data_IF_943125001086
#
_entry.id   IF_943125001086
#
_cell.length_a   1.000
_cell.length_b   1.000
_cell.length_c   1.000
_cell.angle_alpha   90.00
_cell.angle_beta   90.00
_cell.angle_gamma   90.00
#
_symmetry.space_group_name_H-M   'P 1'
#
loop_
_entity.id
_entity.type
_entity.pdbx_description
1 polymer ?
#
# COMPACT_ATOMS: atom_id res chain seq x y z
N UNK A 1 -17.95 7.61 -2.78
CA UNK A 1 -16.87 7.68 -4.15
C UNK A 1 -14.99 7.38 -3.75
N UNK A 2 -14.38 7.79 -4.78
CA UNK A 2 -12.92 7.58 -4.39
C UNK A 2 -12.65 9.19 -3.59
N UNK A 3 -12.01 9.06 -2.75
CA UNK A 3 -11.83 10.77 -2.30
C UNK A 3 -10.66 11.40 -3.16
N UNK A 4 -9.75 10.88 -4.16
CA UNK A 4 -8.87 11.70 -4.86
C UNK A 4 -9.54 11.95 -6.11
N UNK A 5 -9.83 11.36 -6.62
CA UNK A 5 -10.82 11.50 -8.18
C UNK A 5 -12.01 11.55 -8.67
N UNK A 6 -12.95 11.79 -7.70
CA UNK A 6 -14.53 11.60 -7.21
C UNK A 6 -15.38 10.55 -7.74
N UNK A 7 -14.60 9.68 -8.87
CA UNK A 7 -15.12 8.36 -9.44
C UNK A 7 -15.81 7.34 -8.91
N UNK A 8 -17.23 7.57 -9.39
CA UNK A 8 -18.25 6.16 -8.86
C UNK A 8 -17.36 4.68 -8.13
N UNK A 9 -16.42 4.25 -7.30
CA UNK A 9 -15.63 2.82 -7.21
C UNK A 9 -16.61 2.38 -6.32
N UNK A 10 -16.80 0.72 -6.83
CA UNK A 10 -17.56 -0.25 -5.66
C UNK A 10 -17.08 0.33 -4.69
N UNK A 11 -17.34 0.24 -3.38
CA UNK A 11 -16.61 0.05 -1.87
C UNK A 11 -15.58 -0.94 -2.15
N UNK A 12 -15.67 -2.32 -2.00
CA UNK A 12 -14.52 -3.22 -1.95
C UNK A 12 -13.65 -3.12 -3.04
N UNK A 13 -13.47 -2.30 -4.16
CA UNK A 13 -12.42 -1.77 -5.02
C UNK A 13 -11.82 -0.40 -4.43
N UNK A 14 -12.15 -0.11 -3.99
CA UNK A 14 -11.33 1.48 -3.56
C UNK A 14 -10.28 1.61 -3.59
N UNK A 15 -10.07 0.69 -2.52
CA UNK A 15 -8.21 0.11 -1.95
C UNK A 15 -7.22 -0.38 -3.14
N UNK A 16 -7.99 -1.23 -3.88
CA UNK A 16 -7.56 -1.11 -5.47
C UNK A 16 -6.98 -0.13 -6.06
N UNK A 17 -8.43 0.76 -6.45
CA UNK A 17 -8.91 1.97 -7.21
C UNK A 17 -7.25 2.63 -6.57
N UNK A 18 -7.61 3.08 -5.42
CA UNK A 18 -6.49 3.93 -4.78
C UNK A 18 -5.31 3.82 -4.93
N UNK A 19 -4.74 2.25 -4.52
CA UNK A 19 -2.95 1.81 -5.10
C UNK A 19 -2.84 2.20 -6.47
N UNK A 20 -3.96 2.50 -7.57
CA UNK A 20 -3.11 3.13 -9.11
C UNK A 20 -2.56 4.42 -8.58
N UNK A 21 -3.34 5.25 -7.97
CA UNK A 21 -2.69 6.72 -7.94
C UNK A 21 -1.77 6.85 -6.95
N UNK A 22 -1.58 6.10 -5.74
CA UNK A 22 -0.47 6.07 -4.88
C UNK A 22 1.01 5.70 -5.82
N UNK A 23 0.29 4.48 -6.70
CA UNK A 23 2.10 4.67 -7.76
C UNK A 23 1.97 5.13 -8.67
N UNK A 24 1.19 5.73 -9.39
CA UNK A 24 1.28 7.20 -10.10
C UNK A 24 1.88 8.38 -9.59
N UNK A 25 1.25 8.98 -8.51
CA UNK A 25 2.17 9.46 -7.94
C UNK A 25 3.38 9.31 -7.44
N UNK A 26 3.76 8.39 -6.68
CA UNK A 26 5.18 7.64 -6.77
C UNK A 26 5.88 7.66 -7.41
N UNK A 27 5.55 7.60 -9.07
CA UNK A 27 6.31 7.29 -10.20
C UNK A 27 6.36 9.04 -10.82
N UNK A 28 5.66 10.23 -10.43
CA UNK A 28 5.50 11.65 -10.72
C UNK A 28 4.83 11.08 -11.89
N UNK A 29 3.79 10.35 -12.25
CA UNK A 29 2.90 10.31 -13.20
C UNK A 29 1.66 11.22 -13.27
N UNK A 30 1.56 12.02 -13.70
CA UNK A 30 0.30 12.91 -13.75
C UNK A 30 -1.01 12.35 -14.22
N UNK A 31 -1.99 12.53 -13.45
CA UNK A 31 -3.49 12.17 -13.88
C UNK A 31 -4.50 13.64 -13.87
N UNK A 32 -5.18 13.49 -15.30
CA UNK A 32 -6.10 14.28 -15.44
C UNK A 32 -7.08 14.45 -14.82
N UNK A 33 -7.21 13.62 -14.02
CA UNK A 33 -8.97 13.50 -13.16
C UNK A 33 -8.52 13.75 -11.72
N UNK A 34 -7.76 14.12 -10.87
CA UNK A 34 -7.45 14.38 -9.79
C UNK A 34 -8.13 15.56 -9.11
N UNK A 35 -8.61 15.44 -8.08
CA UNK A 35 -9.17 16.68 -7.57
C UNK A 35 -8.15 16.78 -6.21
N UNK A 36 -7.83 15.56 -5.50
CA UNK A 36 -7.27 16.00 -4.50
C UNK A 36 -5.85 14.99 -4.20
N UNK A 37 -4.64 15.93 -4.59
CA UNK A 37 -3.64 15.03 -4.60
C UNK A 37 -2.67 13.80 -3.55
N UNK A 38 -2.57 12.51 -3.99
CA UNK A 38 -2.19 11.95 -3.01
C UNK A 38 -0.39 12.43 -2.38
N UNK A 39 -0.49 11.94 -1.16
CA UNK A 39 0.49 12.57 -0.01
C UNK A 39 1.66 11.47 -1.05
N UNK A 40 2.73 12.49 -0.63
CA UNK A 40 4.00 12.06 -1.35
C UNK A 40 4.97 11.36 0.27
N UNK A 41 4.17 11.34 1.44
CA UNK A 41 4.83 10.93 2.63
C UNK A 41 3.57 9.87 2.91
N UNK A 42 4.22 8.60 3.14
CA UNK A 42 2.99 7.43 3.75
C UNK A 42 1.67 7.51 3.84
N UNK A 43 0.93 7.69 2.27
CA UNK A 43 -0.23 7.99 1.56
C UNK A 43 -0.57 6.69 2.17
N UNK A 44 -1.90 6.64 2.33
CA UNK A 44 -3.02 5.58 3.26
C UNK A 44 -3.87 4.85 1.59
N UNK A 45 -3.38 3.78 1.90
CA UNK A 45 -4.53 2.81 1.08
C UNK A 45 -6.01 3.27 1.02
N UNK A 46 -6.21 3.70 1.67
CA UNK A 46 -7.82 3.92 1.52
C UNK A 46 -8.18 4.98 1.02
N UNK A 47 -7.45 6.32 1.04
CA UNK A 47 -7.99 7.85 0.95
C UNK A 47 -6.31 8.66 0.27
N UNK A 48 -5.14 8.01 -0.26
CA UNK A 48 -4.36 8.51 -0.39
C UNK A 48 -3.61 9.71 0.48
N UNK A 49 -4.06 9.89 1.43
CA UNK A 49 -4.03 10.78 2.58
C UNK A 49 -2.99 10.30 3.42
N UNK A 50 -1.91 11.22 4.07
CA UNK A 50 -0.98 10.92 5.17
C UNK A 50 -1.72 10.80 6.64
N UNK A 51 -1.18 10.62 7.46
CA UNK A 51 -2.00 10.96 8.80
C UNK A 51 -2.80 9.60 9.43
N UNK A 52 -3.28 8.76 8.61
CA UNK A 52 -3.89 7.89 8.82
C UNK A 52 -3.14 6.24 9.01
N UNK A 53 -2.52 5.84 9.71
CA UNK A 53 -1.84 4.72 10.61
C UNK A 53 -2.48 3.19 9.90
N UNK A 54 -2.25 2.22 9.87
CA UNK A 54 -2.28 0.89 9.50
C UNK A 54 -1.61 -0.30 10.70
N UNK A 55 -2.79 -0.82 11.08
CA UNK A 55 -2.05 -2.66 12.16
C UNK A 55 -3.17 -3.12 11.52
N UNK A 56 -2.61 -4.79 12.08
CA UNK A 56 -3.26 -6.16 11.43
C UNK A 56 -3.81 -6.63 13.21
N UNK A 57 -4.73 -6.40 12.95
CA UNK A 57 -5.75 -6.90 14.01
C UNK A 57 -6.71 -8.14 13.91
N UNK A 58 -6.77 -9.04 14.86
CA UNK A 58 -7.08 -10.38 15.24
C UNK A 58 -8.25 -10.44 15.88
N UNK A 59 -9.42 -10.23 15.31
CA UNK A 59 -10.67 -10.54 15.60
C UNK A 59 -11.08 -11.99 16.59
N UNK A 60 -11.18 -12.06 17.63
CA UNK A 60 -11.84 -13.59 18.48
C UNK A 60 -11.44 -14.73 17.84
N UNK A 61 -12.28 -15.58 17.32
CA UNK A 61 -11.31 -16.48 17.10
C UNK A 61 -11.02 -16.72 15.44
N UNK A 62 -10.83 -15.70 14.64
CA UNK A 62 -10.61 -15.95 13.50
C UNK A 62 -9.55 -16.16 13.07
N UNK A 63 -8.90 -17.15 12.00
CA UNK A 63 -7.59 -17.66 12.06
C UNK A 63 -6.66 -16.51 11.25
N UNK A 64 -7.46 -15.94 10.16
CA UNK A 64 -6.51 -14.93 9.62
C UNK A 64 -6.06 -12.95 10.31
N UNK A 65 -5.05 -12.02 10.08
CA UNK A 65 -5.62 -10.85 10.90
C UNK A 65 -6.80 -10.25 9.40
N UNK A 66 -7.00 -8.99 10.13
CA UNK A 66 -7.32 -7.75 9.24
C UNK A 66 -6.97 -6.41 9.46
N UNK A 67 -6.89 -5.68 8.44
CA UNK A 67 -6.20 -4.45 8.27
C UNK A 67 -7.32 -3.63 9.55
N UNK A 68 -6.87 -2.72 9.58
CA UNK A 68 -7.26 -1.80 10.73
C UNK A 68 -6.75 -0.15 10.28
N UNK A 69 -7.57 0.79 10.37
CA UNK A 69 -7.13 2.13 10.05
C UNK A 69 -8.11 2.89 11.16
N UNK A 70 -7.43 4.43 11.28
CA UNK A 70 -8.31 5.55 11.64
C UNK A 70 -8.57 6.15 10.60
N UNK A 71 -8.49 5.68 9.30
CA UNK A 71 -9.05 6.48 8.39
C UNK A 71 -10.74 6.10 7.81
N UNK A 72 -11.67 7.29 7.72
CA UNK A 72 -12.83 7.53 7.35
C UNK A 72 -13.26 6.61 6.50
N UNK A 73 -12.45 6.01 5.26
CA UNK A 73 -12.66 5.51 3.91
C UNK A 73 -12.11 4.04 4.48
N UNK A 74 -11.80 3.76 5.71
CA UNK A 74 -11.06 2.49 5.90
C UNK A 74 -12.04 1.31 5.12
N UNK A 75 -11.95 0.20 4.61
CA UNK A 75 -12.80 -1.18 4.51
C UNK A 75 -12.24 -2.05 5.06
N UNK A 76 -12.73 -3.15 5.38
CA UNK A 76 -12.24 -4.55 5.77
C UNK A 76 -12.22 -5.67 4.05
N UNK A 77 -11.10 -5.98 4.53
CA UNK A 77 -10.62 -6.77 3.53
C UNK A 77 -9.65 -8.06 3.69
N UNK A 78 -9.33 -9.25 2.89
CA UNK A 78 -8.73 -10.41 3.11
C UNK A 78 -7.75 -9.81 2.55
N UNK A 79 -6.47 -10.08 3.25
CA UNK A 79 -4.90 -9.39 2.93
C UNK A 79 -4.22 -10.59 2.06
N UNK A 80 -4.91 -11.64 2.28
CA UNK A 80 -4.59 -12.96 1.55
C UNK A 80 -4.53 -12.64 -0.24
N UNK A 81 -6.08 -12.18 -0.04
CA UNK A 81 -6.72 -11.93 -1.58
C UNK A 81 -6.25 -10.57 -2.00
N UNK A 82 -5.68 -9.46 -1.24
CA UNK A 82 -5.20 -8.30 -1.43
C UNK A 82 -3.42 -8.80 -1.67
N UNK A 83 -3.28 -9.62 -1.33
CA UNK A 83 -1.72 -10.06 -1.74
C UNK A 83 -1.75 -10.76 -3.35
N UNK A 84 -2.74 -10.70 -4.22
CA UNK A 84 -2.30 -11.40 -5.21
C UNK A 84 -2.79 -10.22 -6.42
N UNK A 85 -2.45 -10.31 -7.38
CA UNK A 85 -2.96 -8.88 -8.14
C UNK A 85 -4.10 -9.73 -9.23
N UNK A 86 -5.48 -9.62 -9.13
CA UNK A 86 -6.00 -9.77 -9.91
C UNK A 86 -6.84 -9.20 -11.40
N UNK A 87 -7.12 -9.47 -12.44
CA UNK A 87 -7.97 -8.48 -14.04
C UNK A 87 -9.00 -7.34 -12.68
N UNK A 88 -9.58 -7.87 -11.84
CA UNK A 88 -11.03 -6.53 -11.04
C UNK A 88 -10.24 -5.68 -9.94
N UNK A 89 -9.00 -6.61 -9.46
CA UNK A 89 -8.23 -5.66 -8.41
C UNK A 89 -6.97 -5.91 -8.73
N UNK A 90 -6.61 -5.05 -9.60
CA UNK A 90 -5.05 -5.08 -9.75
C UNK A 90 -3.51 -5.23 -9.30
N UNK A 91 -4.26 -4.12 -7.81
CA UNK A 91 -3.33 -3.71 -6.94
C UNK A 91 -3.18 -4.85 -5.88
N UNK A 92 -1.90 -4.88 -5.44
CA UNK A 92 -1.56 -5.58 -4.28
C UNK A 92 -1.19 -4.82 -2.93
N UNK A 93 -1.29 -3.24 -3.46
CA UNK A 93 -1.31 -2.22 -2.08
C UNK A 93 -1.90 -2.82 -0.84
N UNK A 94 -1.49 -3.67 0.39
CA UNK A 94 -2.18 -4.25 1.38
C UNK A 94 -0.99 -3.83 2.57
N UNK A 95 -1.90 -3.50 4.15
CA UNK A 95 -0.60 -4.05 5.33
C UNK A 95 0.04 -4.97 5.17
N UNK A 96 1.43 -4.73 5.25
CA UNK A 96 2.42 -5.69 6.09
C UNK A 96 3.53 -5.99 6.52
N UNK A 97 3.78 -6.56 7.27
CA UNK A 97 5.14 -6.80 8.36
C UNK A 97 5.92 -6.10 8.50
N UNK A 98 6.79 -5.35 8.45
CA UNK A 98 7.99 -4.77 8.42
C UNK A 98 9.03 -5.70 9.91
N UNK A 99 9.44 -7.23 9.01
CA UNK A 99 10.73 -7.71 10.16
C UNK A 99 11.76 -7.15 10.60
N UNK A 100 12.24 -5.62 10.50
CA UNK A 100 13.14 -4.98 10.44
C UNK A 100 12.98 -4.19 11.78
N UNK A 101 11.48 -3.98 12.12
CA UNK A 101 10.83 -2.92 12.70
C UNK A 101 11.06 -4.09 14.20
N UNK A 102 11.21 -3.59 15.50
CA UNK A 102 11.32 -4.72 17.09
C UNK A 102 9.69 -5.09 16.87
N UNK A 103 9.96 -6.66 17.23
CA UNK A 103 8.38 -7.42 17.78
C UNK A 103 7.57 -5.99 18.84
N UNK A 104 8.32 -5.58 19.52
CA UNK A 104 7.73 -4.91 20.65
C UNK A 104 7.11 -3.48 20.56
N UNK A 105 7.29 -2.32 19.70
CA UNK A 105 6.76 -1.53 18.35
C UNK A 105 5.52 -2.14 17.47
N UNK A 106 4.33 -1.32 18.42
CA UNK A 106 3.47 -2.10 17.79
C UNK A 106 2.88 -1.13 16.53
N UNK A 107 3.22 0.49 16.71
CA UNK A 107 3.22 1.28 15.91
C UNK A 107 3.52 1.42 14.59
N UNK A 108 4.72 1.02 14.20
CA UNK A 108 5.56 1.41 13.32
C UNK A 108 5.72 -0.72 12.25
N UNK A 109 5.59 -1.26 12.76
CA UNK A 109 5.37 -2.82 12.40
C UNK A 109 4.66 -2.62 11.38
N UNK A 110 3.63 -2.12 11.11
CA UNK A 110 2.63 -2.71 9.97
C UNK A 110 2.57 -1.41 8.97
N UNK A 111 3.07 -1.72 7.81
CA UNK A 111 3.17 -0.43 6.83
C UNK A 111 2.37 -0.91 5.48
N UNK A 112 1.73 0.18 4.63
CA UNK A 112 1.20 -0.22 3.27
C UNK A 112 2.55 -0.93 2.33
N UNK A 113 2.39 -1.64 1.47
CA UNK A 113 3.64 -2.12 0.53
C UNK A 113 3.60 -1.21 -0.55
N UNK A 114 2.97 -0.39 -0.76
CA UNK A 114 3.98 0.40 -1.30
C UNK A 114 4.63 1.98 -1.00
N UNK A 115 4.18 1.56 0.65
CA UNK A 115 5.13 2.91 1.25
C UNK A 115 6.68 1.83 1.86
N UNK A 116 6.84 0.51 1.85
CA UNK A 116 7.71 -0.19 2.49
C UNK A 116 9.29 0.55 2.21
N UNK A 117 9.17 0.76 1.21
CA UNK A 117 10.37 1.07 0.57
C UNK A 117 10.76 2.68 1.57
N UNK A 118 10.15 3.86 0.95
CA UNK A 118 9.96 4.76 2.03
C UNK A 118 10.29 4.33 3.76
N UNK A 119 9.67 3.80 4.52
CA UNK A 119 9.33 3.27 5.86
C UNK A 119 11.21 2.99 6.12
N UNK A 120 11.81 1.80 4.82
CA UNK A 120 12.99 1.51 5.22
C UNK A 120 13.98 2.35 5.43
N UNK A 121 13.85 3.38 4.28
CA UNK A 121 14.70 4.56 4.42
C UNK A 121 15.21 5.34 5.30
N UNK A 122 13.67 5.74 5.75
CA UNK A 122 13.47 6.50 6.89
C UNK A 122 13.62 6.02 8.49
N UNK A 123 12.89 4.76 8.46
CA UNK A 123 12.64 4.38 10.13
C UNK A 123 14.16 3.37 10.11
N UNK A 124 14.76 2.61 9.16
CA UNK A 124 15.32 1.88 8.99
C UNK A 124 16.86 2.53 8.14
N UNK A 125 17.02 4.15 8.57
CA UNK A 125 17.80 4.46 7.29
C UNK A 125 19.46 4.28 8.27
N UNK A 126 20.18 3.87 9.18
CA UNK A 126 21.00 3.59 9.86
C UNK A 126 21.14 2.18 9.42
N UNK A 127 20.35 1.00 8.10
CA UNK A 127 21.04 0.00 8.09
C UNK A 127 22.03 -0.03 6.60
N UNK A 128 22.99 -0.41 6.62
CA UNK A 128 23.95 -0.60 5.41
C UNK A 128 23.17 -1.11 4.17
N UNK A 129 23.52 0.24 3.14
CA UNK A 129 22.67 0.16 1.96
C UNK A 129 23.16 -0.81 0.63
N UNK A 130 24.59 -1.82 1.05
CA UNK A 130 25.02 -3.06 0.46
C UNK A 130 24.49 -3.81 0.56
N UNK A 131 23.72 -3.99 2.56
CA UNK A 131 23.21 -5.05 2.74
C UNK A 131 21.54 -5.59 2.30
N UNK A 132 21.75 -6.93 1.88
CA UNK A 132 19.87 -7.30 0.98
C UNK A 132 19.46 -6.87 1.99
N UNK A 133 18.22 -6.64 1.60
CA UNK A 133 16.81 -7.00 3.07
C UNK A 133 16.67 -8.43 2.62
N UNK A 134 15.76 -8.68 4.03
CA UNK A 134 15.63 -9.85 3.74
C UNK A 134 14.50 -10.73 3.16
N UNK A 135 15.04 -11.89 2.15
CA UNK A 135 14.14 -12.79 1.61
C UNK A 135 12.79 -12.05 1.49
N UNK A 136 11.79 -12.55 2.76
CA UNK A 136 10.38 -12.03 3.13
C UNK A 136 10.13 -10.87 2.63
N UNK A 137 11.17 -10.32 2.93
CA UNK A 137 10.36 -8.59 2.77
C UNK A 137 10.47 -7.97 1.55
N UNK A 138 12.13 -8.25 0.66
CA UNK A 138 11.92 -8.09 -0.76
C UNK A 138 11.11 -8.93 -1.67
N UNK A 139 10.17 -10.30 -1.24
CA UNK A 139 9.51 -10.45 -2.01
C UNK A 139 7.91 -10.13 -1.35
N UNK A 140 7.87 -9.56 -0.08
CA UNK A 140 6.59 -8.78 0.16
C UNK A 140 5.89 -7.27 -0.50
N UNK A 141 7.34 -6.76 -0.12
CA UNK A 141 7.28 -5.29 -0.73
C UNK A 141 7.08 -5.42 -2.81
N UNK A 142 7.77 -6.11 -3.68
CA UNK A 142 8.04 -6.28 -4.65
C UNK A 142 6.76 -5.99 -5.53
N UNK A 143 6.59 -5.18 -6.44
CA UNK A 143 6.05 -4.53 -7.33
C UNK A 143 5.72 -5.54 -8.39
N UNK A 144 4.80 -6.02 -9.20
CA UNK A 144 5.28 -6.19 -10.44
C UNK A 144 5.03 -5.54 -11.51
N UNK A 145 5.62 -6.03 -13.03
CA UNK A 145 5.36 -5.17 -14.20
C UNK A 145 4.24 -5.39 -14.50
N UNK A 146 3.23 -6.47 -14.31
CA UNK A 146 1.85 -7.11 -14.78
C UNK A 146 0.86 -5.98 -13.75
N UNK A 147 1.06 -6.17 -12.40
CA UNK A 147 0.82 -5.06 -11.37
C UNK A 147 0.64 -3.67 -12.15
N UNK A 148 1.70 -3.25 -12.14
CA UNK A 148 1.91 -1.52 -13.08
C UNK A 148 1.22 -1.38 -13.51
N UNK A 149 1.16 -2.06 -15.35
CA UNK A 149 0.50 -2.12 -16.18
C UNK A 149 -1.12 -2.24 -16.07
N UNK A 150 -1.90 -3.02 -15.06
CA UNK A 150 -2.74 -3.24 -14.73
C UNK A 150 -3.35 -2.27 -14.27
N UNK A 151 -2.57 -1.04 -13.43
CA UNK A 151 -2.96 -0.13 -12.64
C UNK A 151 -2.42 0.61 -13.50
N UNK A 152 -2.53 1.23 -14.95
CA UNK A 152 -2.23 1.65 -15.88
C UNK A 152 -0.90 3.18 -15.55
N UNK A 153 0.23 2.10 -15.36
CA UNK A 153 1.58 2.80 -15.66
C UNK A 153 1.82 2.69 -16.95
N UNK A 154 2.65 3.08 -17.48
CA UNK A 154 2.80 3.02 -19.07
C UNK A 154 4.19 2.27 -18.99
N UNK A 155 4.18 1.59 -20.19
CA UNK A 155 5.23 0.70 -19.91
C UNK A 155 6.38 1.01 -20.29
N UNK A 156 7.09 2.22 -20.67
CA UNK A 156 8.01 3.02 -20.80
C UNK A 156 8.79 3.90 -19.52
N UNK A 157 8.03 3.67 -18.58
CA UNK A 157 8.16 4.06 -17.07
C UNK A 157 8.77 2.77 -15.80
N UNK A 158 7.99 1.79 -16.71
CA UNK A 158 8.50 0.47 -15.54
C UNK A 158 9.63 -0.25 -16.10
N UNK A 159 10.15 -0.28 -14.90
CA UNK A 159 12.04 -0.94 -14.74
C UNK A 159 11.66 -2.54 -14.37
#
# INVERSE_FOLDING_TARGET
>A
ECPVCEKTVKHKALRSHMGGHILQAQMGISEDDINVPVSMVDPCGFCGQSGHPVWLVKEGRKRTFQPSSSCPFSIIFSIGAAANSMKTSPSTNAPIRCPLCPSSSSDCSTVWKYNMAHHISTVHSGLNPNQPLPLVLATAMKITCSEQQALGIPPDVIS
#
